data_IF_529454762400
#
_entry.id   IF_529454762400
#
_cell.length_a   1.000
_cell.length_b   1.000
_cell.length_c   1.000
_cell.angle_alpha   90.00
_cell.angle_beta   90.00
_cell.angle_gamma   90.00
#
_symmetry.space_group_name_H-M   'P 1'
#
loop_
_entity.id
_entity.type
_entity.pdbx_description
1 polymer ?
#
# COMPACT_ATOMS: atom_id res chain seq x y z
N UNK A 1 -11.79 -2.44 -5.73
CA UNK A 1 -10.48 -2.87 -6.25
C UNK A 1 -10.00 -1.65 -5.82
N UNK A 2 -10.34 -0.49 -5.62
CA UNK A 2 -9.57 0.72 -5.06
C UNK A 2 -9.01 0.51 -3.61
N UNK A 3 -9.61 -0.52 -2.33
CA UNK A 3 -9.66 -0.53 -1.37
C UNK A 3 -8.35 -1.80 -1.66
N UNK A 4 -8.28 -2.66 -2.72
CA UNK A 4 -7.24 -3.66 -2.50
C UNK A 4 -5.95 -2.75 -3.09
N UNK A 5 -5.79 -2.60 -4.60
CA UNK A 5 -4.39 -1.73 -5.00
C UNK A 5 -3.86 -0.50 -4.21
N UNK A 6 -4.98 0.25 -4.27
CA UNK A 6 -4.56 1.76 -3.04
C UNK A 6 -4.43 1.53 -1.81
N UNK A 7 -5.42 0.80 -0.91
CA UNK A 7 -5.08 0.22 0.19
C UNK A 7 -3.93 -0.09 0.74
N UNK A 8 -3.32 -1.81 -0.14
CA UNK A 8 -2.20 -1.98 -0.17
C UNK A 8 -1.02 -1.36 -0.45
N UNK A 9 -1.14 -0.43 -1.39
CA UNK A 9 -0.22 0.98 -1.07
C UNK A 9 0.10 1.39 -0.14
N UNK A 10 -1.36 1.77 0.19
CA UNK A 10 -1.16 2.62 1.83
C UNK A 10 -0.67 1.91 2.75
N UNK A 11 -0.82 0.53 3.23
CA UNK A 11 -0.28 0.04 4.16
C UNK A 11 0.74 -0.76 4.05
N UNK A 12 1.73 -0.88 2.84
CA UNK A 12 3.00 -0.80 2.42
C UNK A 12 4.09 0.54 3.10
N UNK A 13 3.17 1.93 2.65
CA UNK A 13 3.66 3.15 3.17
C UNK A 13 3.42 3.06 4.65
N UNK A 14 2.56 3.53 5.16
CA UNK A 14 2.14 3.80 6.31
C UNK A 14 1.43 3.01 7.47
N UNK A 15 1.12 1.89 7.16
CA UNK A 15 0.55 0.31 8.32
C UNK A 15 -0.26 0.92 8.65
N UNK A 16 -0.51 0.08 10.24
CA UNK A 16 -0.95 0.82 11.32
C UNK A 16 -2.57 0.91 11.14
N UNK A 17 -3.37 0.76 10.19
CA UNK A 17 -4.51 0.62 9.94
C UNK A 17 -5.20 2.06 8.84
N UNK A 18 -4.39 2.49 8.76
CA UNK A 18 -4.44 3.94 7.73
C UNK A 18 -4.44 3.62 6.62
N UNK A 19 -4.29 2.41 5.72
CA UNK A 19 -4.55 1.46 4.89
C UNK A 19 -6.23 1.52 4.50
N UNK A 20 -7.00 1.41 6.01
CA UNK A 20 -7.70 0.53 5.97
C UNK A 20 -9.06 2.16 5.88
N UNK A 21 -8.73 3.04 6.43
CA UNK A 21 -9.43 4.52 6.92
C UNK A 21 -9.98 5.14 5.66
N UNK A 22 -8.43 5.64 5.01
CA UNK A 22 -8.40 6.19 3.57
C UNK A 22 -9.57 5.38 2.60
N UNK A 23 -9.28 4.47 2.37
CA UNK A 23 -10.32 4.15 1.48
C UNK A 23 -11.33 3.50 1.91
N UNK A 24 -11.90 3.47 2.95
CA UNK A 24 -13.55 3.41 3.41
C UNK A 24 -13.70 5.13 3.36
N UNK A 25 -12.76 6.09 3.24
CA UNK A 25 -13.34 7.62 3.25
C UNK A 25 -13.60 7.83 1.47
N UNK A 26 -12.34 7.07 0.58
CA UNK A 26 -13.19 7.89 -0.44
C UNK A 26 -14.03 6.65 -0.73
N UNK A 27 -14.59 5.60 -0.53
CA UNK A 27 -15.58 4.84 -1.31
C UNK A 27 -16.76 5.21 -0.57
N UNK A 28 -17.02 5.55 0.71
CA UNK A 28 -17.59 6.54 1.29
C UNK A 28 -18.50 7.44 0.34
N UNK A 29 -17.23 8.37 -0.05
CA UNK A 29 -17.17 10.16 -0.95
C UNK A 29 -17.77 9.69 -2.08
N UNK A 30 -17.31 8.33 -2.75
CA UNK A 30 -17.99 7.78 -4.41
C UNK A 30 -19.36 7.25 -3.96
N UNK A 31 -20.08 7.17 -2.98
CA UNK A 31 -21.46 6.91 -2.80
C UNK A 31 -22.07 5.53 -2.35
N UNK A 32 -21.30 4.72 -2.01
CA UNK A 32 -21.23 3.09 -1.89
C UNK A 32 -21.13 3.12 -0.27
N UNK A 33 -22.71 2.23 0.15
CA UNK A 33 -22.73 2.21 1.35
C UNK A 33 -21.52 2.23 2.63
N UNK A 34 -21.63 3.13 3.71
CA UNK A 34 -20.31 2.61 4.49
C UNK A 34 -20.12 1.67 4.82
N UNK A 35 -21.25 0.75 5.69
CA UNK A 35 -20.77 -0.80 6.10
C UNK A 35 -20.07 -1.07 5.18
N UNK A 36 -20.97 -1.79 4.06
CA UNK A 36 -20.07 -2.64 3.09
C UNK A 36 -18.50 -2.15 2.37
N UNK A 37 -18.23 -0.34 2.84
CA UNK A 37 -17.11 0.04 2.32
C UNK A 37 -16.24 -0.63 3.66
N UNK A 38 -16.27 -0.66 4.62
CA UNK A 38 -15.79 -0.75 5.82
C UNK A 38 -15.10 -2.14 5.75
N UNK A 39 -16.02 -3.38 5.31
CA UNK A 39 -16.50 -4.46 5.19
C UNK A 39 -14.98 -4.74 4.01
N UNK A 40 -15.60 -4.50 2.75
CA UNK A 40 -14.69 -4.81 1.90
C UNK A 40 -12.89 -3.98 2.02
N UNK A 41 -12.83 -2.83 2.87
CA UNK A 41 -11.74 -2.26 2.68
C UNK A 41 -10.92 -2.92 4.35
N UNK A 42 -11.81 -3.35 5.27
CA UNK A 42 -11.02 -4.55 6.00
C UNK A 42 -10.34 -5.62 5.78
N UNK A 43 -11.11 -6.27 5.06
CA UNK A 43 -10.81 -7.73 4.10
C UNK A 43 -9.83 -7.35 3.22
N UNK A 44 -9.65 -6.53 2.50
CA UNK A 44 -8.55 -5.72 1.64
C UNK A 44 -7.33 -5.87 2.41
N UNK A 45 -7.17 -5.44 3.55
CA UNK A 45 -6.11 -5.17 4.58
C UNK A 45 -5.45 -6.37 5.06
N UNK A 46 -6.16 -7.64 5.04
CA UNK A 46 -5.35 -8.64 5.74
C UNK A 46 -4.67 -9.31 5.07
N UNK A 47 -4.68 -9.20 3.38
CA UNK A 47 -3.02 -9.69 2.77
C UNK A 47 -1.42 -9.33 2.96
N UNK A 48 -2.56 -7.68 2.31
CA UNK A 48 -0.51 -6.36 1.98
C UNK A 48 -0.40 -6.19 3.89
N UNK A 49 -1.21 -6.55 4.86
CA UNK A 49 -0.55 -6.31 6.20
C UNK A 49 0.73 -7.07 6.71
N UNK A 50 1.20 -8.57 6.42
CA UNK A 50 2.33 -9.07 6.13
C UNK A 50 3.65 -8.27 5.81
N UNK A 51 3.93 -7.03 4.51
CA UNK A 51 4.60 -6.43 4.29
C UNK A 51 4.09 -5.36 4.52
N UNK A 52 3.42 -4.83 5.57
CA UNK A 52 2.61 -3.35 5.58
C UNK A 52 3.83 -2.53 6.35
N UNK A 53 4.01 -1.40 6.51
CA UNK A 53 5.33 -0.52 7.22
C UNK A 53 6.44 -0.93 6.61
N UNK A 54 6.88 -0.98 5.45
CA UNK A 54 8.34 -1.44 4.75
C UNK A 54 8.55 -2.55 4.98
N UNK A 55 7.80 -3.43 5.13
CA UNK A 55 8.13 -4.58 5.61
C UNK A 55 8.73 -4.93 6.97
N UNK A 56 8.32 -4.19 7.98
CA UNK A 56 8.76 -4.48 9.00
C UNK A 56 8.03 -5.68 9.67
N UNK A 57 6.79 -6.01 9.63
CA UNK A 57 6.72 -7.41 10.07
C UNK A 57 7.49 -9.07 10.01
N UNK A 58 7.81 -9.07 8.62
CA UNK A 58 8.58 -10.20 8.09
C UNK A 58 10.22 -9.88 8.35
N UNK A 59 10.61 -8.76 8.33
CA UNK A 59 11.90 -8.33 8.79
C UNK A 59 12.35 -8.27 9.89
N UNK A 60 11.62 -7.96 11.15
CA UNK A 60 11.47 -8.17 12.82
C UNK A 60 11.38 -9.83 12.79
N UNK A 61 10.35 -10.39 11.86
CA UNK A 61 10.27 -11.90 12.29
C UNK A 61 11.59 -12.72 11.79
N UNK A 62 12.35 -12.63 10.82
CA UNK A 62 13.40 -13.16 10.34
C UNK A 62 14.74 -13.14 10.93
N UNK A 63 14.83 -11.85 12.15
CA UNK A 63 15.60 -11.21 12.85
C UNK A 63 15.40 -12.07 14.14
N UNK A 64 14.36 -12.41 14.17
CA UNK A 64 14.19 -13.17 15.74
C UNK A 64 13.93 -14.66 15.25
N UNK A 65 13.84 -15.07 14.82
CA UNK A 65 13.64 -16.29 14.38
C UNK A 65 15.04 -17.03 13.74
N UNK A 66 16.29 -15.80 13.24
CA UNK A 66 17.34 -15.97 12.33
C UNK A 66 17.20 -16.80 11.41
N UNK A 67 16.22 -16.62 10.31
CA UNK A 67 15.69 -16.98 8.93
C UNK A 67 16.55 -16.12 8.16
N UNK A 68 16.92 -16.35 6.86
CA UNK A 68 16.91 -15.24 5.41
C UNK A 68 15.80 -14.95 5.12
N UNK A 69 15.20 -13.42 4.79
CA UNK A 69 14.30 -12.44 4.91
C UNK A 69 13.60 -12.72 3.23
N UNK A 70 14.63 -13.41 2.87
CA UNK A 70 14.07 -13.90 0.95
C UNK A 70 13.70 -14.83 1.37
N UNK A 71 13.81 -15.95 2.06
CA UNK A 71 13.50 -17.50 2.01
C UNK A 71 11.85 -16.98 2.57
N UNK A 72 12.01 -16.63 3.93
CA UNK A 72 10.74 -16.34 4.54
C UNK A 72 9.78 -15.55 4.00
N UNK A 73 10.16 -14.23 3.47
CA UNK A 73 9.07 -13.57 2.39
C UNK A 73 8.60 -13.89 1.64
N UNK A 74 9.58 -14.90 0.94
CA UNK A 74 9.05 -15.86 -0.49
C UNK A 74 7.99 -16.80 -0.21
N UNK A 75 8.20 -17.78 1.31
CA UNK A 75 7.31 -18.60 1.35
C UNK A 75 5.87 -18.23 2.26
N UNK A 76 5.81 -16.81 3.25
CA UNK A 76 4.54 -16.02 3.10
C UNK A 76 3.76 -15.38 2.37
N UNK A 77 4.83 -15.06 1.22
CA UNK A 77 3.29 -14.94 -0.23
C UNK A 77 2.95 -15.88 -0.69
N UNK A 78 3.37 -16.98 -0.83
CA UNK A 78 3.33 -18.49 -1.51
C UNK A 78 1.73 -18.84 -0.83
N UNK A 79 2.16 -18.40 0.84
CA UNK A 79 0.55 -19.32 1.61
C UNK A 79 -0.30 -17.92 1.03
N UNK A 80 0.11 -16.87 1.12
CA UNK A 80 -1.46 -15.63 0.89
C UNK A 80 -1.14 -15.91 -0.12
N UNK A 81 -0.98 -16.77 -1.36
CA UNK A 81 -0.54 -16.45 -3.11
C UNK A 81 -2.68 -16.73 -3.19
N UNK A 82 -3.23 -18.15 -2.25
CA UNK A 82 -4.56 -18.09 -2.66
C UNK A 82 -5.42 -17.02 -2.15
N UNK A 83 -4.75 -16.18 -1.25
CA UNK A 83 -5.92 -15.05 -0.92
C UNK A 83 -5.27 -13.98 -1.73
N UNK A 84 -4.02 -13.81 -2.32
CA UNK A 84 -4.11 -12.76 -3.12
C UNK A 84 -4.93 -12.96 -4.26
N UNK A 85 -5.60 -14.20 -5.04
CA UNK A 85 -6.58 -14.15 -6.05
C UNK A 85 -7.93 -14.32 -5.70
N UNK A 86 -8.22 -14.91 -4.57
CA UNK A 86 -9.43 -14.76 -3.88
C UNK A 86 -9.96 -13.84 -3.29
N UNK A 87 -9.38 -13.32 -2.80
CA UNK A 87 -9.89 -11.92 -2.08
C UNK A 87 -10.09 -10.05 -2.67
N UNK A 88 -9.66 -10.93 -3.58
CA UNK A 88 -10.31 -9.29 -4.53
C UNK A 88 -12.00 -9.63 -5.28
N UNK A 89 -12.11 -11.23 -5.34
CA UNK A 89 -13.54 -11.67 -5.68
C UNK A 89 -14.30 -11.66 -4.91
N UNK A 90 -14.18 -11.72 -3.31
CA UNK A 90 -14.94 -11.58 -2.12
C UNK A 90 -15.12 -9.74 -1.81
N UNK A 91 -14.19 -8.77 -2.20
CA UNK A 91 -14.40 -7.42 -2.18
C UNK A 91 -15.36 -6.94 -3.50
N UNK A 92 -15.43 -7.60 -4.33
CA UNK A 92 -16.50 -7.37 -5.03
C UNK A 92 -18.01 -7.73 -4.56
N UNK A 93 -18.07 -9.26 -3.95
CA UNK A 93 -18.99 -9.53 -3.74
C UNK A 93 -20.08 -8.81 -2.63
N UNK A 94 -18.69 -8.70 -1.69
CA UNK A 94 -19.50 -7.70 -0.19
C UNK A 94 -20.10 -6.29 -1.27
N UNK A 95 -19.25 -5.76 -1.91
CA UNK A 95 -19.37 -4.27 -2.51
C UNK A 95 -20.80 -4.94 -3.60
N UNK A 96 -20.92 -5.20 -4.38
CA UNK A 96 -21.77 -5.65 -4.98
C UNK A 96 -23.22 -6.56 -5.21
N UNK A 97 -23.03 -6.88 -3.17
CA UNK A 97 -24.27 -7.56 -2.84
C UNK A 97 -24.07 -9.13 -3.24
N UNK A 98 -23.39 -9.89 -3.88
CA UNK A 98 -23.61 -11.01 -4.33
C UNK A 98 -22.67 -11.39 -5.61
N UNK A 99 -22.71 -12.98 -5.38
CA UNK A 99 -21.76 -13.68 -6.27
C UNK A 99 -21.91 -13.48 -7.56
N UNK A 100 -23.24 -12.92 -8.18
CA UNK A 100 -23.42 -12.37 -9.44
C UNK A 100 -23.03 -11.33 -9.79
N UNK A 101 -22.38 -10.09 -9.19
CA UNK A 101 -21.29 -9.14 -9.54
C UNK A 101 -20.32 -9.41 -9.55
N UNK A 102 -19.42 -10.27 -9.45
CA UNK A 102 -18.14 -11.36 -9.84
C UNK A 102 -18.57 -11.45 -11.73
N UNK A 103 -19.40 -11.86 -12.33
CA UNK A 103 -19.84 -12.19 -14.00
C UNK A 103 -19.68 -10.85 -14.64
N UNK A 104 -19.60 -9.58 -14.23
CA UNK A 104 -19.57 -8.14 -14.87
C UNK A 104 -18.09 -7.69 -15.32
N UNK A 105 -17.35 -8.58 -14.10
CA UNK A 105 -15.96 -7.85 -13.64
C UNK A 105 -14.64 -8.87 -13.16
N UNK A 106 -14.88 -10.29 -14.00
CA UNK A 106 -14.40 -10.98 -13.43
C UNK A 106 -12.89 -11.38 -13.80
N UNK A 107 -12.86 -10.64 -15.17
CA UNK A 107 -11.49 -10.89 -15.83
C UNK A 107 -10.90 -9.70 -14.98
N UNK A 108 -11.48 -8.77 -14.62
CA UNK A 108 -10.41 -7.62 -14.10
C UNK A 108 -10.02 -7.82 -13.51
N UNK A 109 -10.74 -8.45 -12.03
CA UNK A 109 -11.16 -8.83 -10.57
C UNK A 109 -9.28 -10.10 -10.61
N UNK A 110 -9.79 -10.90 -11.35
CA UNK A 110 -8.45 -11.98 -11.81
C UNK A 110 -7.03 -11.69 -12.00
N UNK A 111 -7.15 -10.58 -13.41
CA UNK A 111 -6.05 -9.64 -13.55
C UNK A 111 -4.92 -8.90 -11.97
N UNK A 112 -6.36 -7.83 -11.30
CA UNK A 112 -5.88 -7.59 -10.24
C UNK A 112 -4.99 -8.52 -9.43
N UNK A 113 -5.64 -9.91 -9.01
CA UNK A 113 -5.13 -11.07 -8.19
C UNK A 113 -3.64 -10.98 -8.62
N UNK A 114 -3.70 -11.22 -9.99
CA UNK A 114 -2.48 -12.10 -10.38
C UNK A 114 -1.00 -10.67 -10.36
N UNK A 115 -1.98 -9.38 -10.68
CA UNK A 115 -1.06 -8.29 -10.83
C UNK A 115 -0.35 -7.92 -9.75
N UNK A 116 -1.12 -8.63 -8.77
CA UNK A 116 -0.56 -7.96 -7.41
C UNK A 116 0.54 -9.48 -7.00
N UNK A 117 0.20 -10.62 -7.38
CA UNK A 117 0.42 -11.44 -6.85
C UNK A 117 2.56 -11.58 -7.05
N UNK A 118 2.10 -11.43 -8.47
CA UNK A 118 3.47 -11.93 -9.41
C UNK A 118 4.79 -10.93 -8.92
N UNK A 119 4.77 -9.67 -9.34
CA UNK A 119 5.09 -8.96 -8.70
C UNK A 119 5.34 -8.72 -7.11
N UNK A 120 4.29 -9.26 -5.87
CA UNK A 120 5.19 -9.01 -4.31
C UNK A 120 5.54 -10.11 -4.57
N UNK A 121 5.53 -12.00 -5.61
CA UNK A 121 6.48 -12.69 -5.23
C UNK A 121 8.39 -12.17 -5.54
N UNK A 122 7.85 -11.85 -6.77
CA UNK A 122 9.24 -11.69 -7.83
C UNK A 122 10.27 -10.52 -6.64
N UNK A 123 9.42 -9.36 -6.17
CA UNK A 123 10.45 -8.32 -5.45
C UNK A 123 10.77 -9.16 -4.00
N UNK A 124 9.96 -9.61 -3.37
CA UNK A 124 10.49 -10.39 -2.26
C UNK A 124 11.34 -11.08 -2.11
N UNK A 125 11.90 -12.21 -3.29
CA UNK A 125 12.92 -13.22 -3.48
C UNK A 125 13.76 -11.98 -3.76
N UNK A 126 13.63 -11.29 -4.90
CA UNK A 126 15.31 -10.63 -4.80
C UNK A 126 15.22 -9.59 -4.49
N UNK A 127 14.80 -8.52 -3.53
CA UNK A 127 14.39 -7.46 -3.15
C UNK A 127 14.37 -7.23 -1.68
N UNK A 128 13.56 -8.59 -1.27
CA UNK A 128 13.41 -8.03 0.25
C UNK A 128 12.17 -7.74 1.05
N UNK A 129 11.55 -7.70 2.05
CA UNK A 129 10.43 -7.54 2.97
C UNK A 129 10.00 -6.04 2.25
N UNK A 130 10.64 -5.19 2.11
CA UNK A 130 10.55 -3.76 2.09
C UNK A 130 9.57 -3.38 1.12
N UNK A 131 9.34 -3.90 0.02
CA UNK A 131 9.22 -3.74 -1.45
C UNK A 131 8.05 -4.30 -2.16
N UNK A 132 7.83 -5.60 -1.59
CA UNK A 132 6.62 -6.40 -2.12
C UNK A 132 5.42 -5.91 -2.27
N UNK A 133 5.13 -4.81 -1.13
CA UNK A 133 4.03 -4.63 -1.33
C UNK A 133 3.34 -3.39 -2.09
N UNK A 134 4.29 -2.86 -2.18
CA UNK A 134 4.65 -1.59 -3.10
C UNK A 134 4.50 -1.92 -4.37
N UNK A 135 5.13 -2.41 -5.06
CA UNK A 135 5.34 -3.28 -6.23
C UNK A 135 4.04 -4.28 -6.62
N UNK A 136 3.41 -5.18 -5.57
CA UNK A 136 2.05 -5.74 -6.12
C UNK A 136 0.90 -4.73 -6.27
N UNK A 137 0.90 -3.92 -5.21
CA UNK A 137 -0.22 -2.72 -5.27
C UNK A 137 -0.08 -1.97 -6.52
N UNK A 138 1.00 -1.20 -6.86
CA UNK A 138 1.53 -0.12 -7.82
C UNK A 138 0.97 -0.89 -9.38
N UNK A 139 1.58 -2.29 -9.75
CA UNK A 139 1.42 -2.86 -10.55
C UNK A 139 -0.06 -3.08 -11.11
N UNK A 140 -0.96 -3.54 -10.02
CA UNK A 140 -2.03 -4.10 -10.00
C UNK A 140 -3.22 -3.03 -10.05
N UNK A 141 -2.64 -2.00 -9.11
CA UNK A 141 -3.35 -0.22 -9.47
C UNK A 141 -3.22 -0.11 -11.12
N UNK A 142 -2.02 -0.41 -12.11
CA UNK A 142 -1.82 0.30 -13.17
C UNK A 142 -2.55 -0.62 -14.08
N UNK A 143 -2.69 -1.86 -13.68
CA UNK A 143 -3.21 -3.57 -14.65
C UNK A 143 -4.45 -2.98 -14.39
N UNK A 144 -5.37 -2.72 -13.12
CA UNK A 144 -6.80 -2.30 -13.36
C UNK A 144 -7.72 -0.97 -14.06
N UNK A 145 -6.11 -0.06 -14.09
CA UNK A 145 -6.65 1.48 -14.55
C UNK A 145 -6.41 1.64 -16.20
N UNK A 146 -5.64 0.75 -16.40
CA UNK A 146 -5.79 0.32 -18.27
C UNK A 146 -6.80 -0.52 -18.71
N UNK A 147 -7.03 -1.36 -17.92
CA UNK A 147 -8.51 -2.31 -18.35
C UNK A 147 -9.33 -1.51 -18.27
N UNK A 148 -9.81 -0.85 -16.95
CA UNK A 148 -10.71 0.33 -17.08
C UNK A 148 -11.24 1.39 -18.19
N UNK A 149 -9.85 1.73 -18.52
CA UNK A 149 -9.77 2.44 -19.89
C UNK A 149 -9.93 2.04 -21.82
N UNK A 150 -9.56 0.76 -21.70
CA UNK A 150 -9.82 0.07 -22.57
C UNK A 150 -10.94 -0.51 -22.30
N UNK A 151 -11.72 -0.84 -21.11
CA UNK A 151 -13.33 -1.24 -21.68
C UNK A 151 -14.33 -0.32 -22.05
N UNK A 152 -14.20 -0.32 -23.43
CA UNK A 152 -14.84 0.52 -24.42
C UNK A 152 -16.60 0.11 -24.40
N UNK A 153 -16.99 -0.57 -23.28
CA UNK A 153 -18.39 -1.30 -22.94
C UNK A 153 -19.55 -0.58 -21.59
N UNK A 154 -20.32 0.22 -22.22
CA UNK A 154 -21.28 0.49 -20.93
C UNK A 154 -21.48 -0.55 -19.89
N UNK A 155 -21.03 -0.69 -18.81
CA UNK A 155 -21.16 -1.88 -17.77
C UNK A 155 -22.80 -1.89 -17.67
N UNK A 156 -23.22 -3.63 -18.36
CA UNK A 156 -24.76 -3.54 -18.25
C UNK A 156 -25.62 -3.35 -17.00
N UNK A 157 -26.86 -2.62 -17.20
CA UNK A 157 -27.78 -2.08 -15.35
C UNK A 157 -27.78 -3.02 -14.88
N UNK A 158 -27.50 -4.22 -15.42
CA UNK A 158 -27.58 -5.21 -14.25
C UNK A 158 -26.11 -5.66 -13.15
N UNK A 159 -25.00 -4.79 -13.78
CA UNK A 159 -24.03 -4.88 -13.10
C UNK A 159 -23.79 -3.56 -12.89
N UNK A 160 -24.50 -2.69 -12.53
CA UNK A 160 -24.02 -1.42 -11.74
C UNK A 160 -24.80 -0.87 -10.73
N UNK A 161 -23.96 -0.69 -9.83
CA UNK A 161 -23.90 -0.20 -8.25
C UNK A 161 -24.43 1.32 -8.28
N UNK A 162 -25.77 1.35 -8.18
CA UNK A 162 -26.12 2.88 -7.81
C UNK A 162 -25.88 3.54 -7.24
N UNK A 163 -24.96 4.19 -7.03
CA UNK A 163 -24.46 5.35 -6.09
C UNK A 163 -25.16 6.88 -5.89
N UNK A 164 -25.63 6.87 -4.77
CA UNK A 164 -26.74 7.98 -4.50
C UNK A 164 -25.80 9.17 -5.05
N UNK A 165 -24.82 9.13 -5.47
CA UNK A 165 -24.13 10.54 -6.02
C UNK A 165 -23.22 10.48 -7.27
N UNK A 166 -24.25 10.23 -8.23
CA UNK A 166 -23.47 10.35 -9.57
C UNK A 166 -23.26 11.54 -10.20
N UNK A 167 -22.00 11.98 -9.35
CA UNK A 167 -21.44 13.37 -9.44
C UNK A 167 -20.54 13.39 -10.93
N UNK A 168 -20.83 14.25 -11.97
CA UNK A 168 -20.17 14.71 -13.46
C UNK A 168 -18.91 14.08 -13.04
N UNK A 169 -17.83 13.95 -13.57
CA UNK A 169 -16.33 13.61 -13.44
C UNK A 169 -16.07 14.93 -14.23
N UNK A 170 -15.91 15.92 -13.81
CA UNK A 170 -15.26 17.25 -14.63
C UNK A 170 -14.05 16.96 -15.25
N UNK A 171 -13.41 16.62 -15.86
CA UNK A 171 -12.20 16.04 -16.72
C UNK A 171 -10.99 17.29 -15.52
N UNK A 172 -10.16 16.65 -14.50
CA UNK A 172 -9.39 17.20 -13.99
C UNK A 172 -8.07 17.30 -14.09
N UNK A 173 -7.62 18.76 -14.23
CA UNK A 173 -6.14 18.86 -14.96
C UNK A 173 -5.06 17.68 -14.12
N UNK A 174 -3.94 17.38 -14.63
CA UNK A 174 -3.40 16.32 -14.28
C UNK A 174 -2.39 17.45 -12.88
N UNK A 175 -2.24 18.88 -12.92
CA UNK A 175 -2.07 19.53 -11.92
C UNK A 175 -2.65 18.96 -10.35
N UNK A 176 -3.99 19.40 -10.82
CA UNK A 176 -4.79 18.79 -9.33
C UNK A 176 -4.54 17.02 -8.83
N UNK A 177 -4.35 16.61 -10.11
CA UNK A 177 -4.17 15.41 -9.57
C UNK A 177 -3.04 15.05 -8.78
N UNK A 178 -1.88 15.53 -9.58
CA UNK A 178 -0.08 15.46 -8.56
C UNK A 178 -0.43 16.42 -7.14
N UNK A 179 -1.56 17.51 -7.45
CA UNK A 179 -1.07 18.19 -6.06
C UNK A 179 -1.85 17.48 -5.02
N UNK A 180 -2.79 16.39 -5.12
CA UNK A 180 -3.80 15.52 -4.29
C UNK A 180 -2.66 14.66 -3.71
N UNK A 181 -2.49 13.70 -4.72
CA UNK A 181 -1.18 12.76 -4.93
C UNK A 181 -0.21 12.51 -4.39
N UNK A 182 0.18 14.29 -3.94
CA UNK A 182 1.96 14.00 -4.01
C UNK A 182 2.62 13.82 -2.59
N UNK A 183 1.78 13.84 -1.73
CA UNK A 183 2.11 13.18 -0.52
C UNK A 183 2.99 11.50 -0.66
N UNK A 184 1.56 11.28 -1.40
CA UNK A 184 1.74 9.70 -1.54
C UNK A 184 2.94 9.09 -2.29
N UNK A 185 3.33 10.04 -3.43
CA UNK A 185 3.97 10.15 -4.62
C UNK A 185 5.52 10.17 -3.63
N UNK A 186 5.51 10.91 -2.87
CA UNK A 186 6.80 11.49 -2.56
C UNK A 186 7.36 10.13 -1.12
N UNK A 187 6.11 9.60 -0.30
CA UNK A 187 6.60 8.30 0.25
C UNK A 187 6.87 7.90 -0.10
N UNK A 188 6.47 7.01 -1.47
CA UNK A 188 6.91 6.22 -2.45
C UNK A 188 8.42 6.39 -2.91
N UNK A 189 8.88 7.53 -3.74
CA UNK A 189 10.01 8.05 -3.97
C UNK A 189 10.89 7.72 -2.47
N UNK A 190 10.93 8.37 -1.48
CA UNK A 190 11.90 7.99 -0.99
C UNK A 190 12.11 6.54 0.11
N UNK A 191 10.92 5.86 -0.36
CA UNK A 191 11.01 4.77 0.30
C UNK A 191 11.97 3.85 -0.48
N UNK A 192 11.73 4.13 -1.62
CA UNK A 192 12.13 3.62 -3.15
C UNK A 192 13.80 4.23 -3.03
N UNK A 193 14.31 5.15 -2.76
CA UNK A 193 15.37 6.05 -2.56
C UNK A 193 16.36 5.28 -1.55
N UNK A 194 15.51 5.34 -0.06
CA UNK A 194 16.27 4.01 0.74
C UNK A 194 16.58 2.82 1.15
N UNK A 195 15.27 2.35 -0.13
CA UNK A 195 15.48 0.83 -0.49
C UNK A 195 16.68 0.19 -0.71
N UNK A 196 17.01 -1.06 -0.95
CA UNK A 196 18.02 -1.93 -1.36
C UNK A 196 18.58 -1.36 -3.22
N UNK A 197 17.34 -0.98 -3.44
CA UNK A 197 17.42 -0.79 -4.60
C UNK A 197 18.58 0.44 -5.13
N UNK A 198 18.67 1.32 -4.21
CA UNK A 198 19.87 2.52 -4.48
C UNK A 198 20.86 2.44 -3.22
N UNK A 199 21.74 1.53 -3.24
CA UNK A 199 22.60 1.19 -1.93
C UNK A 199 23.68 2.23 -1.96
N UNK A 200 23.67 3.22 -2.82
CA UNK A 200 24.58 4.46 -2.22
C UNK A 200 23.60 5.61 -1.83
N UNK A 201 22.45 5.51 -2.29
CA UNK A 201 21.83 7.03 -1.36
C UNK A 201 21.42 5.90 -0.06
N UNK A 202 21.37 4.73 -0.01
CA UNK A 202 20.79 4.59 1.23
C UNK A 202 22.15 4.24 2.03
N UNK A 203 23.30 3.70 1.83
CA UNK A 203 24.05 4.55 2.80
C UNK A 203 24.93 5.41 2.68
N UNK A 204 24.78 6.92 2.08
CA UNK A 204 24.39 8.00 2.53
C UNK A 204 23.79 8.49 3.94
N UNK A 205 22.38 8.43 3.90
CA UNK A 205 21.27 8.63 4.67
C UNK A 205 21.41 7.41 6.17
N UNK A 206 22.35 6.62 5.89
CA UNK A 206 22.35 5.70 7.05
C UNK A 206 23.49 6.13 7.82
N UNK A 207 24.46 7.00 7.31
CA UNK A 207 25.36 8.15 8.22
C UNK A 207 24.44 8.78 8.86
N UNK A 208 23.48 9.16 9.40
CA UNK A 208 22.94 10.07 10.31
C UNK A 208 21.79 9.43 10.56
N UNK A 209 22.95 8.66 11.55
CA UNK A 209 22.69 7.80 12.52
C UNK A 209 22.71 7.84 14.05
N UNK A 210 22.24 7.73 15.41
CA UNK A 210 23.20 7.63 16.08
C UNK A 210 22.65 6.75 16.81
N UNK A 211 24.08 6.33 17.81
CA UNK A 211 23.86 5.04 18.44
C UNK A 211 24.07 5.08 20.36
N UNK A 212 23.11 4.48 20.92
CA UNK A 212 22.82 4.28 21.94
C UNK A 212 23.14 3.06 22.72
N UNK A 213 24.22 3.39 23.85
CA UNK A 213 24.75 2.28 24.34
C UNK A 213 23.97 2.02 25.43
N UNK A 214 24.04 1.19 26.05
CA UNK A 214 22.98 0.29 27.34
C UNK A 214 23.60 -0.58 27.68
N UNK A 215 24.21 -0.49 28.81
CA UNK A 215 24.71 -1.50 29.70
C UNK A 215 24.14 -2.45 30.17
N UNK A 216 23.98 -3.45 30.00
CA UNK A 216 23.16 -5.06 30.60
C UNK A 216 23.63 -5.36 31.80
N UNK A 217 22.53 -5.56 32.70
CA UNK A 217 23.24 -6.41 34.29
C UNK A 217 24.24 -7.18 34.24
N UNK A 218 24.28 -8.17 33.05
CA UNK A 218 25.64 -9.33 32.57
C UNK A 218 26.28 -8.77 32.19
N UNK A 219 26.50 -7.35 32.47
CA UNK A 219 28.13 -6.54 32.17
C UNK A 219 28.00 -6.81 30.33
N UNK A 220 27.33 -7.25 29.50
CA UNK A 220 27.03 -6.86 27.87
C UNK A 220 26.41 -5.66 27.87
N UNK A 221 26.76 -4.98 26.35
CA UNK A 221 26.55 -3.51 25.97
C UNK A 221 25.70 -3.81 25.00
N UNK A 222 24.12 -3.44 24.71
CA UNK A 222 23.46 -3.52 23.47
C UNK A 222 23.66 -2.06 22.75
N UNK A 223 24.27 -2.01 21.53
CA UNK A 223 23.94 -0.58 21.00
C UNK A 223 22.59 -0.86 19.87
N UNK A 224 21.73 0.20 20.13
CA UNK A 224 21.01 0.35 19.74
C UNK A 224 21.29 2.11 18.81
N UNK A 225 21.36 1.37 17.49
CA UNK A 225 21.35 2.37 16.23
C UNK A 225 20.35 3.21 15.86
N UNK A 226 20.10 4.28 16.05
CA UNK A 226 18.70 4.87 15.44
C UNK A 226 19.17 5.96 13.90
N UNK A 227 18.62 5.18 12.97
CA UNK A 227 18.80 5.95 11.59
C UNK A 227 17.58 6.89 11.16
N UNK A 228 18.42 8.15 11.25
CA UNK A 228 17.03 9.15 11.11
C UNK A 228 16.65 9.33 9.90
N UNK A 229 16.98 8.76 9.10
CA UNK A 229 16.73 9.57 7.77
C UNK A 229 16.12 8.63 6.56
N UNK A 230 16.83 7.27 7.38
CA UNK A 230 16.17 5.82 6.36
C UNK A 230 15.29 5.13 7.07
N UNK A 231 14.61 5.59 8.57
CA UNK A 231 13.89 4.71 9.38
C UNK A 231 12.25 5.13 8.56
N UNK A 232 11.27 4.73 8.11
CA UNK A 232 10.04 4.60 7.05
C UNK A 232 9.33 5.91 7.78
N UNK A 233 9.17 5.97 9.66
CA UNK A 233 8.54 6.86 9.77
C UNK A 233 8.46 8.06 9.55
N UNK A 234 10.11 8.22 9.40
CA UNK A 234 10.72 9.57 8.74
C UNK A 234 10.58 10.33 7.43
N UNK A 235 10.57 9.11 6.52
CA UNK A 235 10.49 9.06 5.23
C UNK A 235 9.21 9.47 4.81
N UNK A 236 7.76 9.36 5.85
CA UNK A 236 6.32 9.80 5.58
C UNK A 236 6.51 11.12 6.24
N UNK A 237 7.26 11.69 7.60
CA UNK A 237 7.21 12.95 7.95
C UNK A 237 7.66 13.84 6.56
N UNK A 238 8.88 13.24 6.32
CA UNK A 238 9.31 14.53 5.16
C UNK A 238 8.40 14.40 4.10
N UNK A 239 7.48 13.22 3.23
CA UNK A 239 6.80 13.09 2.55
C UNK A 239 5.46 14.13 2.75
N UNK A 240 5.19 14.18 3.75
CA UNK A 240 3.60 14.60 4.44
C UNK A 240 4.13 16.53 4.63
N UNK A 241 5.57 16.89 5.11
CA UNK A 241 5.81 18.15 5.15
C UNK A 241 6.01 18.61 3.29
N UNK A 242 6.56 17.84 2.65
CA UNK A 242 7.30 18.54 1.43
C UNK A 242 5.72 18.44 0.17
N UNK A 243 4.89 17.31 1.02
CA UNK A 243 3.72 17.11 -0.01
C UNK A 243 2.59 18.51 0.29
N UNK A 244 2.42 18.69 1.77
CA UNK A 244 1.52 19.52 2.60
C UNK A 244 2.00 21.15 1.70
N UNK A 245 2.88 21.25 1.99
CA UNK A 245 3.39 22.70 1.43
C UNK A 245 2.83 22.88 -0.38
N UNK A 246 2.93 21.72 -0.67
CA UNK A 246 2.86 21.58 -2.31
C UNK A 246 1.16 21.50 -2.71
N UNK A 247 0.29 20.94 -1.73
CA UNK A 247 -0.99 21.57 -1.14
C UNK A 247 -1.12 22.98 -1.02
N UNK A 248 -0.93 23.43 -0.11
CA UNK A 248 -0.81 24.95 0.10
C UNK A 248 -1.17 25.21 1.65
N UNK A 249 -0.80 24.12 2.22
CA UNK A 249 -0.91 23.94 3.76
C UNK A 249 -0.15 24.74 3.72
N UNK A 250 -0.17 25.62 5.45
CA UNK A 250 0.52 26.61 5.74
C UNK A 250 1.38 25.96 7.23
N UNK A 251 2.58 26.15 7.37
CA UNK A 251 3.26 25.46 8.29
C UNK A 251 2.37 25.37 9.83
N UNK A 252 1.84 26.35 10.02
CA UNK A 252 1.12 26.24 11.27
C UNK A 252 -0.21 25.49 11.35
N UNK A 253 -0.90 25.34 9.99
CA UNK A 253 -2.25 24.37 9.97
C UNK A 253 -1.61 22.72 9.52
N UNK A 254 -0.59 22.70 9.48
CA UNK A 254 0.72 21.09 9.32
C UNK A 254 0.73 20.88 11.22
N UNK A 255 1.03 21.90 11.75
CA UNK A 255 1.24 21.35 13.09
C UNK A 255 0.21 21.59 14.25
N UNK A 256 -0.73 22.08 13.60
CA UNK A 256 -2.08 21.82 14.74
C UNK A 256 -3.01 20.49 14.06
#
# INVERSE_FOLDING_TARGET
>A
LISWCFGGFLEAAAGYGTAVAIPIGILIALGFNPLKAAIASLVANTVPTAFGAVGIPVSILAEQVNLPVFTLGGTIIMQLALFNILLPFVIICIIGGGLKAIRGVFFITLICGITTLVPQYFVAIHLGAELPAFAGSLVSLFAVAILGRLRNGKTAPEWRIETSHTRETTPRSAKVLFRVGSIYLFIFIFILLCSPLFPAVKAAASQLASVLHFTLADGKTLALKIEWVTTPGMLIIFATLIGGFIQGASARGMLE
#
